data_IF_537782398273
#
_entry.id   IF_537782398273
#
_cell.length_a   1.000
_cell.length_b   1.000
_cell.length_c   1.000
_cell.angle_alpha   90.00
_cell.angle_beta   90.00
_cell.angle_gamma   90.00
#
_symmetry.space_group_name_H-M   'P 1'
#
loop_
_entity.id
_entity.type
_entity.pdbx_description
1 polymer ?
#
# COMPACT_ATOMS: atom_id res chain seq x y z
N UNK A 1 55.36 50.65 -27.60
CA UNK A 1 54.94 50.01 -26.53
C UNK A 1 53.35 49.30 -26.80
N UNK A 2 53.13 48.21 -26.03
CA UNK A 2 52.12 47.19 -26.81
C UNK A 2 51.06 46.52 -25.16
N UNK A 3 50.14 47.45 -25.29
CA UNK A 3 48.95 47.41 -24.00
C UNK A 3 47.82 46.68 -24.09
N UNK A 4 47.82 45.95 -25.73
CA UNK A 4 46.16 45.69 -26.12
C UNK A 4 46.14 43.94 -25.91
N UNK A 5 46.80 43.03 -25.21
CA UNK A 5 47.20 41.60 -25.30
C UNK A 5 46.55 40.79 -24.38
N UNK A 6 46.31 41.86 -23.17
CA UNK A 6 45.63 40.83 -21.70
C UNK A 6 43.92 40.84 -22.07
N UNK A 7 43.60 41.85 -22.47
CA UNK A 7 42.21 42.29 -22.34
C UNK A 7 41.50 40.90 -22.63
N UNK A 8 41.69 40.15 -23.81
CA UNK A 8 41.05 38.96 -24.60
C UNK A 8 41.00 37.85 -23.72
N UNK A 9 42.29 37.62 -23.19
CA UNK A 9 41.76 36.68 -22.43
C UNK A 9 41.27 35.77 -21.08
N UNK A 10 40.81 37.16 -20.46
CA UNK A 10 39.94 36.92 -19.33
C UNK A 10 38.25 37.00 -19.53
N UNK A 11 38.05 37.93 -21.00
CA UNK A 11 36.69 37.54 -21.47
C UNK A 11 36.33 35.84 -22.25
N UNK A 12 37.30 35.52 -23.02
CA UNK A 12 37.28 34.26 -23.21
C UNK A 12 36.88 33.20 -21.97
N UNK A 13 37.44 33.20 -20.96
CA UNK A 13 37.75 32.25 -19.65
C UNK A 13 36.60 32.88 -18.77
N UNK A 14 35.54 33.42 -18.43
CA UNK A 14 34.64 34.20 -18.27
C UNK A 14 33.61 33.09 -18.55
N UNK A 15 33.59 32.97 -20.40
CA UNK A 15 32.57 32.73 -21.03
C UNK A 15 32.60 30.98 -21.08
N UNK A 16 33.66 30.19 -20.74
CA UNK A 16 33.82 29.09 -20.33
C UNK A 16 33.61 28.52 -19.17
N UNK A 17 33.63 29.31 -18.24
CA UNK A 17 33.41 28.93 -17.06
C UNK A 17 31.33 28.96 -17.11
N UNK A 18 31.06 29.90 -17.49
CA UNK A 18 29.44 30.05 -17.29
C UNK A 18 28.91 28.65 -18.27
N UNK A 19 29.44 28.69 -19.76
CA UNK A 19 28.61 27.36 -20.15
C UNK A 19 29.14 26.03 -19.74
N UNK A 20 29.64 25.64 -18.58
CA UNK A 20 30.32 24.80 -18.01
C UNK A 20 29.09 24.52 -16.73
N UNK A 21 28.26 25.50 -16.48
CA UNK A 21 27.10 25.56 -14.93
C UNK A 21 26.07 24.79 -15.66
N UNK A 22 25.55 24.79 -17.01
CA UNK A 22 24.62 25.36 -17.82
C UNK A 22 23.88 23.08 -17.85
N UNK A 23 25.35 22.17 -17.99
CA UNK A 23 24.58 20.94 -18.02
C UNK A 23 24.72 20.11 -16.62
N UNK A 24 24.22 20.73 -16.01
CA UNK A 24 23.58 19.78 -14.52
C UNK A 24 22.07 20.27 -14.83
N UNK A 25 21.14 19.73 -15.62
CA UNK A 25 20.27 19.56 -15.55
C UNK A 25 19.63 18.63 -15.18
N UNK A 26 19.93 18.30 -13.63
CA UNK A 26 18.89 17.21 -13.05
C UNK A 26 17.90 17.05 -13.33
N UNK A 27 17.63 16.03 -14.35
CA UNK A 27 16.04 15.01 -14.55
C UNK A 27 14.92 15.43 -13.29
N UNK A 28 14.24 16.76 -13.45
CA UNK A 28 13.63 17.08 -12.19
C UNK A 28 12.40 16.12 -12.21
N UNK A 29 12.33 14.59 -11.87
CA UNK A 29 11.56 13.90 -12.48
C UNK A 29 11.86 12.83 -13.05
N UNK A 30 10.85 11.86 -12.73
CA UNK A 30 10.82 10.39 -13.03
C UNK A 30 11.17 10.31 -14.59
N UNK A 31 11.53 9.35 -15.39
CA UNK A 31 12.35 9.33 -16.80
C UNK A 31 11.54 8.78 -17.70
N UNK A 32 10.03 8.33 -17.17
CA UNK A 32 9.08 7.40 -17.75
C UNK A 32 7.96 7.62 -16.68
N UNK A 33 6.31 7.44 -17.30
CA UNK A 33 5.24 6.94 -16.68
C UNK A 33 5.61 5.64 -15.67
N UNK A 34 5.07 5.66 -14.42
CA UNK A 34 5.87 4.38 -13.61
C UNK A 34 4.18 3.93 -13.56
N UNK A 35 4.03 2.19 -13.75
CA UNK A 35 3.26 1.46 -13.95
C UNK A 35 3.00 1.17 -12.32
N UNK A 36 1.73 0.96 -12.01
CA UNK A 36 1.36 0.53 -10.49
C UNK A 36 -0.08 -0.24 -11.07
N UNK A 37 0.13 -1.28 -10.94
CA UNK A 37 -1.09 -2.55 -10.87
C UNK A 37 -1.31 -2.77 -9.32
N UNK A 38 -2.77 -1.84 -9.30
CA UNK A 38 -3.46 -1.91 -7.76
C UNK A 38 -4.79 -3.10 -8.00
N UNK A 39 -5.03 -3.59 -6.72
CA UNK A 39 -6.38 -3.90 -6.79
C UNK A 39 -7.13 -3.22 -5.57
N UNK A 40 -8.31 -3.03 -5.83
CA UNK A 40 -9.21 -3.04 -4.51
C UNK A 40 -8.83 -3.35 -3.27
N UNK A 41 -8.75 -2.25 -2.18
CA UNK A 41 -8.81 -2.06 -0.95
C UNK A 41 -9.50 -1.60 0.05
N UNK A 42 -11.04 -1.46 0.11
CA UNK A 42 -11.61 -0.06 0.71
C UNK A 42 -11.03 1.01 0.28
N UNK A 43 -10.92 1.95 1.33
CA UNK A 43 -10.60 3.41 1.26
C UNK A 43 -9.33 3.60 0.61
N UNK A 44 -8.10 2.36 0.56
CA UNK A 44 -6.74 2.57 0.56
C UNK A 44 -7.11 2.77 -1.23
N UNK A 45 -7.20 1.77 -1.75
CA UNK A 45 -7.72 1.36 -3.04
C UNK A 45 -9.14 0.88 -3.75
N UNK A 46 -9.65 2.19 -4.66
CA UNK A 46 -11.02 1.87 -5.06
C UNK A 46 -11.23 2.49 -6.22
N UNK A 47 -12.26 1.85 -6.84
CA UNK A 47 -12.61 2.29 -8.49
C UNK A 47 -13.83 3.27 -8.27
N UNK A 48 -13.75 4.66 -8.90
CA UNK A 48 -15.10 5.64 -8.82
C UNK A 48 -15.09 5.95 -10.09
N UNK A 49 -15.75 6.05 -10.94
CA UNK A 49 -16.47 6.08 -12.38
C UNK A 49 -14.91 6.05 -13.25
N UNK A 50 -14.79 4.85 -13.31
CA UNK A 50 -13.76 4.66 -14.17
C UNK A 50 -12.07 5.00 -13.56
N UNK A 51 -12.39 5.83 -12.61
CA UNK A 51 -10.98 6.63 -12.19
C UNK A 51 -10.27 5.57 -10.97
N UNK A 52 -8.83 5.13 -10.68
CA UNK A 52 -8.56 4.63 -9.52
C UNK A 52 -8.48 5.82 -8.46
N UNK A 53 -8.96 5.89 -7.27
CA UNK A 53 -9.00 6.79 -6.11
C UNK A 53 -8.45 6.16 -4.57
N UNK A 54 -8.56 6.98 -3.75
CA UNK A 54 -8.47 6.49 -2.38
C UNK A 54 -6.92 6.76 -2.04
N UNK A 55 -6.43 6.49 -0.47
CA UNK A 55 -5.58 7.15 0.04
C UNK A 55 -4.30 7.05 -0.55
N UNK A 56 -4.01 5.76 -1.30
CA UNK A 56 -2.46 5.39 -1.88
C UNK A 56 -2.97 6.64 -3.33
N UNK A 57 -3.58 6.19 -4.24
CA UNK A 57 -3.44 6.52 -5.69
C UNK A 57 -3.29 8.50 -5.17
N UNK A 58 -4.16 8.89 -4.89
CA UNK A 58 -4.10 10.51 -4.40
C UNK A 58 -2.90 10.37 -3.71
N UNK A 59 -2.37 10.37 -2.74
CA UNK A 59 -1.03 10.27 -2.11
C UNK A 59 0.29 10.29 -3.28
N UNK A 60 0.38 9.08 -4.45
CA UNK A 60 1.15 9.06 -5.22
C UNK A 60 0.76 10.05 -6.05
N UNK A 61 -0.57 10.46 -6.56
CA UNK A 61 -0.52 11.67 -7.82
C UNK A 61 -0.18 13.21 -7.08
N UNK A 62 -0.11 13.00 -5.89
CA UNK A 62 0.17 14.59 -4.98
C UNK A 62 1.52 14.36 -5.27
N UNK A 63 2.53 13.26 -4.53
CA UNK A 63 3.22 13.38 -4.47
C UNK A 63 4.10 13.27 -6.03
N UNK A 64 4.09 12.63 -6.62
CA UNK A 64 4.13 12.52 -8.06
C UNK A 64 4.63 13.91 -8.56
N UNK A 65 3.42 14.54 -8.25
CA UNK A 65 3.14 16.28 -9.06
C UNK A 65 4.33 17.11 -8.82
N UNK A 66 4.72 16.57 -7.33
CA UNK A 66 5.88 17.31 -6.66
C UNK A 66 7.19 16.89 -6.99
N UNK A 67 7.44 15.81 -6.93
CA UNK A 67 8.12 15.27 -7.58
C UNK A 67 8.81 14.68 -9.18
N UNK A 68 7.56 15.26 -10.03
CA UNK A 68 8.15 15.54 -11.43
C UNK A 68 7.50 13.71 -12.03
N UNK A 69 7.09 12.97 -11.32
CA UNK A 69 6.34 11.77 -11.70
C UNK A 69 5.43 11.34 -11.96
N UNK A 70 4.58 10.99 -12.69
CA UNK A 70 3.75 10.06 -13.60
C UNK A 70 3.47 8.85 -13.38
N UNK A 71 1.94 8.49 -13.00
CA UNK A 71 1.41 7.28 -12.07
C UNK A 71 0.22 6.73 -13.27
N UNK A 72 0.57 5.63 -13.68
CA UNK A 72 -0.30 5.49 -14.40
C UNK A 72 -0.73 3.58 -13.53
N UNK A 73 -2.14 3.71 -13.23
CA UNK A 73 -3.10 2.49 -12.85
C UNK A 73 -3.29 1.67 -13.40
N UNK A 74 -3.32 0.23 -13.07
CA UNK A 74 -4.04 -0.93 -14.27
C UNK A 74 -4.60 -1.71 -13.08
N UNK A 75 -6.14 -1.62 -12.79
CA UNK A 75 -7.26 -2.67 -11.84
C UNK A 75 -6.70 -3.65 -12.50
N UNK A 76 -6.39 -4.64 -11.10
CA UNK A 76 -5.84 -6.36 -11.62
C UNK A 76 -6.43 -6.54 -10.25
N UNK A 77 -7.07 -8.41 -10.08
CA UNK A 77 -6.97 -8.81 -8.94
C UNK A 77 -5.93 -8.49 -8.19
N UNK A 78 -5.85 -9.14 -7.05
CA UNK A 78 -4.22 -8.78 -5.97
C UNK A 78 -3.44 -10.01 -6.10
N UNK A 79 -3.66 -10.92 -6.71
CA UNK A 79 -2.69 -12.04 -6.88
C UNK A 79 -2.27 -11.59 -8.21
N UNK A 80 -2.74 -11.34 -9.12
CA UNK A 80 -2.16 -10.45 -10.06
C UNK A 80 -1.26 -9.73 -10.54
N UNK A 81 -1.53 -8.54 -9.82
CA UNK A 81 -0.95 -7.12 -9.16
C UNK A 81 0.64 -7.83 -8.42
N UNK A 82 0.64 -8.86 -7.88
CA UNK A 82 1.84 -9.74 -7.43
C UNK A 82 2.40 -10.03 -8.30
N UNK A 83 1.91 -10.67 -8.97
CA UNK A 83 3.00 -11.90 -10.10
C UNK A 83 3.38 -10.86 -11.13
N UNK A 84 2.85 -10.00 -11.40
CA UNK A 84 2.89 -8.22 -12.06
C UNK A 84 4.20 -7.95 -11.79
N UNK A 85 4.47 -7.42 -10.51
CA UNK A 85 5.75 -7.20 -9.92
C UNK A 85 6.75 -7.87 -9.23
N UNK A 86 6.41 -8.94 -9.32
CA UNK A 86 7.49 -9.79 -8.10
C UNK A 86 7.37 -10.96 -8.87
N UNK A 87 7.10 -11.37 -10.18
CA UNK A 87 7.18 -12.53 -11.01
C UNK A 87 7.70 -12.75 -12.14
N UNK A 88 6.86 -11.36 -12.76
CA UNK A 88 6.99 -10.84 -14.38
C UNK A 88 8.22 -9.62 -14.73
N UNK A 89 7.97 -9.13 -13.46
CA UNK A 89 8.95 -7.91 -13.52
C UNK A 89 8.55 -6.78 -14.66
N UNK A 90 6.86 -6.40 -14.68
CA UNK A 90 6.41 -5.91 -15.52
C UNK A 90 5.52 -4.36 -14.92
N UNK A 91 5.40 -4.35 -13.61
CA UNK A 91 5.27 -3.54 -12.96
C UNK A 91 6.33 -2.86 -11.75
N UNK A 92 6.02 -1.56 -11.56
CA UNK A 92 7.11 -0.81 -10.88
C UNK A 92 6.35 -0.89 -9.46
N UNK A 93 5.38 -0.20 -9.26
CA UNK A 93 5.23 -0.59 -7.44
C UNK A 93 4.14 -1.24 -7.33
N UNK A 94 4.03 -1.85 -6.09
CA UNK A 94 2.95 -2.64 -5.42
C UNK A 94 2.29 -2.17 -4.23
N UNK A 95 1.25 -2.01 -4.02
CA UNK A 95 0.81 -1.25 -2.95
C UNK A 95 -0.41 -1.64 -2.77
N UNK A 96 -1.23 -1.61 -1.39
CA UNK A 96 -1.10 -0.98 -0.43
C UNK A 96 -0.56 -2.21 -0.13
N UNK A 97 0.78 -2.52 0.47
CA UNK A 97 1.41 -3.97 1.00
C UNK A 97 2.19 -4.09 2.60
N UNK A 98 2.09 -5.12 2.87
CA UNK A 98 3.13 -5.90 3.98
C UNK A 98 4.16 -6.05 3.76
N UNK A 99 5.39 -5.57 4.73
CA UNK A 99 6.50 -6.08 4.31
C UNK A 99 6.42 -7.86 4.32
N UNK A 100 7.55 -7.86 3.74
CA UNK A 100 7.57 -9.75 3.61
C UNK A 100 9.05 -10.07 3.46
N UNK A 101 10.00 -10.51 3.87
CA UNK A 101 11.37 -10.37 3.93
C UNK A 101 11.77 -11.11 2.13
N UNK A 102 11.26 -12.11 1.82
CA UNK A 102 11.39 -12.46 0.69
C UNK A 102 11.60 -11.46 -0.37
N UNK A 103 10.55 -10.76 -0.96
CA UNK A 103 10.62 -9.75 -1.75
C UNK A 103 11.68 -8.62 -1.36
N UNK A 104 12.06 -8.87 -0.22
CA UNK A 104 13.72 -7.72 0.40
C UNK A 104 14.51 -7.65 -0.96
N UNK A 105 14.47 -8.72 -1.27
CA UNK A 105 15.70 -9.51 -2.14
C UNK A 105 15.73 -8.53 -3.46
N UNK A 106 14.99 -8.58 -4.25
CA UNK A 106 14.26 -8.03 -5.48
C UNK A 106 13.83 -6.68 -5.59
N UNK A 107 13.38 -6.18 -4.48
CA UNK A 107 12.21 -4.77 -4.56
C UNK A 107 12.59 -4.27 -3.60
N UNK A 108 12.77 -3.08 -3.06
CA UNK A 108 13.12 -2.01 -1.51
C UNK A 108 11.61 -2.10 -1.34
N UNK A 109 11.25 -1.98 -0.39
CA UNK A 109 10.19 -1.46 0.87
C UNK A 109 10.34 -0.58 1.24
N UNK A 110 9.73 0.78 0.71
CA UNK A 110 9.24 1.88 2.25
C UNK A 110 7.94 1.91 2.96
N UNK A 111 8.05 1.65 4.05
CA UNK A 111 7.10 1.92 5.17
C UNK A 111 6.55 3.54 5.12
N UNK A 112 4.73 3.32 4.77
CA UNK A 112 4.35 4.64 5.32
C UNK A 112 3.63 4.49 6.25
N UNK A 113 3.45 3.11 7.43
CA UNK A 113 2.50 3.14 8.31
C UNK A 113 2.47 1.99 9.01
N UNK A 114 2.79 2.04 10.16
CA UNK A 114 2.01 0.13 11.16
C UNK A 114 1.14 0.11 11.74
N UNK A 115 0.15 -0.80 11.57
CA UNK A 115 -1.26 -1.30 11.78
C UNK A 115 -1.43 -2.42 12.27
N UNK A 116 -2.40 -2.52 13.45
CA UNK A 116 -2.38 -4.03 13.50
C UNK A 116 -3.61 -4.94 12.52
N UNK A 117 -3.65 -6.23 13.18
CA UNK A 117 -4.83 -7.35 12.21
C UNK A 117 -5.85 -6.73 13.09
N UNK A 118 -7.16 -6.90 12.52
CA UNK A 118 -8.35 -6.77 13.24
C UNK A 118 -9.52 -8.57 12.58
N UNK A 119 -9.97 -8.28 13.67
CA UNK A 119 -11.31 -9.58 13.34
C UNK A 119 -12.44 -8.94 12.64
N UNK A 120 -12.46 -9.09 11.72
CA UNK A 120 -13.88 -8.92 10.95
C UNK A 120 -15.03 -9.75 11.20
N UNK A 121 -16.31 -9.26 11.90
CA UNK A 121 -17.69 -10.49 11.97
C UNK A 121 -19.00 -9.33 11.67
N UNK A 122 -20.43 -10.13 10.99
CA UNK A 122 -21.31 -9.26 10.96
C UNK A 122 -21.72 -8.59 12.12
N UNK A 123 -22.24 -7.16 12.50
CA UNK A 123 -23.00 -7.19 13.69
C UNK A 123 -23.49 -7.64 14.28
N UNK A 124 -24.92 -8.50 13.71
CA UNK A 124 -25.90 -9.64 13.80
C UNK A 124 -25.58 -10.80 14.39
N UNK A 125 -24.12 -11.23 14.44
CA UNK A 125 -23.39 -11.79 14.87
C UNK A 125 -22.99 -11.54 16.40
N UNK A 126 -22.75 -12.75 17.29
CA UNK A 126 -21.87 -12.66 18.23
C UNK A 126 -20.42 -12.10 17.77
N UNK A 127 -20.11 -11.67 19.20
CA UNK A 127 -18.59 -11.27 19.67
C UNK A 127 -18.17 -12.92 19.12
N UNK A 128 -16.75 -12.80 18.32
CA UNK A 128 -15.98 -13.48 18.51
C UNK A 128 -14.54 -13.32 19.74
N UNK A 129 -13.99 -14.29 19.79
CA UNK A 129 -13.00 -14.22 20.35
C UNK A 129 -11.57 -13.37 19.72
N UNK A 130 -10.74 -12.05 20.53
CA UNK A 130 -9.94 -11.36 19.75
C UNK A 130 -8.34 -11.87 19.74
N UNK A 131 -7.91 -12.85 20.25
CA UNK A 131 -6.77 -13.86 19.55
C UNK A 131 -7.14 -15.11 18.62
N UNK A 132 -5.89 -15.69 17.93
CA UNK A 132 -5.92 -16.45 17.38
C UNK A 132 -6.09 -17.70 18.06
N UNK A 133 -5.31 -18.08 19.10
CA UNK A 133 -5.46 -19.08 20.00
C UNK A 133 -6.89 -19.92 20.59
N UNK A 134 -7.60 -18.70 21.00
CA UNK A 134 -9.33 -18.82 21.21
C UNK A 134 -10.35 -18.70 20.17
N UNK A 135 -10.16 -17.89 19.02
CA UNK A 135 -10.55 -18.33 17.65
C UNK A 135 -10.41 -19.70 16.76
N UNK A 136 -8.97 -20.20 17.13
CA UNK A 136 -8.65 -21.67 17.15
C UNK A 136 -9.12 -23.07 18.03
N UNK A 137 -9.47 -22.75 19.12
CA UNK A 137 -10.05 -23.21 20.29
C UNK A 137 -11.43 -23.80 19.79
N UNK A 138 -12.15 -22.79 19.56
CA UNK A 138 -14.20 -22.25 19.25
C UNK A 138 -14.15 -22.94 18.07
N UNK A 139 -14.30 -24.43 18.02
CA UNK A 139 -14.67 -25.35 16.68
C UNK A 139 -15.77 -25.19 15.90
N UNK A 140 -16.67 -24.07 16.34
CA UNK A 140 -17.87 -24.08 16.23
C UNK A 140 -17.91 -22.62 15.11
N UNK A 141 -16.69 -21.91 15.18
CA UNK A 141 -16.39 -20.93 13.95
C UNK A 141 -15.49 -21.52 12.91
N UNK A 142 -15.98 -20.65 12.14
CA UNK A 142 -15.67 -20.94 10.53
C UNK A 142 -15.18 -19.24 10.16
N UNK A 143 -13.54 -19.45 9.28
CA UNK A 143 -12.87 -18.13 9.26
C UNK A 143 -12.88 -18.80 7.59
N UNK A 144 -13.42 -17.24 6.79
CA UNK A 144 -12.71 -16.63 5.21
C UNK A 144 -11.82 -15.46 5.07
N UNK A 145 -10.85 -16.19 4.07
CA UNK A 145 -9.53 -15.30 3.95
C UNK A 145 -9.69 -15.39 2.36
N UNK A 146 -9.21 -14.10 2.40
CA UNK A 146 -8.41 -13.64 0.72
C UNK A 146 -6.78 -14.30 0.35
N UNK A 147 -7.01 -14.76 -0.87
CA UNK A 147 -6.03 -15.50 -1.76
C UNK A 147 -4.71 -14.48 -1.74
N UNK A 148 -3.54 -14.60 -1.13
CA UNK A 148 -2.34 -13.97 -1.59
C UNK A 148 -2.17 -12.86 0.11
N UNK A 149 -3.04 -12.32 0.76
CA UNK A 149 -2.90 -11.89 1.85
C UNK A 149 -1.76 -12.76 2.54
N UNK A 150 -0.84 -11.60 3.56
CA UNK A 150 0.09 -12.41 4.39
C UNK A 150 -0.20 -11.45 5.16
N UNK A 151 -0.10 -12.22 6.87
CA UNK A 151 0.11 -11.34 7.73
C UNK A 151 1.00 -11.41 8.98
N UNK A 152 2.14 -12.34 8.34
CA UNK A 152 3.12 -12.79 9.01
C UNK A 152 2.92 -14.34 9.38
N UNK A 153 3.91 -15.24 10.01
CA UNK A 153 4.09 -16.34 10.02
C UNK A 153 2.92 -16.96 10.59
N UNK A 154 2.42 -16.62 11.91
CA UNK A 154 1.50 -16.58 12.97
C UNK A 154 0.08 -16.77 12.01
N UNK A 155 -0.24 -16.05 11.02
CA UNK A 155 -1.79 -15.77 10.84
C UNK A 155 -1.45 -17.22 9.96
N UNK A 156 -0.32 -17.43 8.67
CA UNK A 156 -0.07 -18.24 7.64
C UNK A 156 -0.68 -19.73 8.35
N UNK A 157 0.08 -19.87 9.92
CA UNK A 157 0.14 -21.15 10.40
C UNK A 157 -1.41 -21.47 10.67
N UNK A 158 -2.28 -20.11 11.05
CA UNK A 158 -3.72 -20.16 11.54
C UNK A 158 -4.94 -20.16 10.43
N UNK A 159 -4.77 -19.91 9.32
CA UNK A 159 -5.34 -20.26 7.99
C UNK A 159 -5.08 -21.67 7.97
N UNK A 160 -3.68 -22.02 7.30
CA UNK A 160 -3.14 -23.67 7.07
C UNK A 160 -4.21 -24.41 8.38
N UNK A 161 -3.70 -24.05 9.72
CA UNK A 161 -4.90 -25.42 10.30
C UNK A 161 -6.49 -24.85 10.44
N UNK A 162 -7.01 -23.68 10.15
CA UNK A 162 -8.65 -23.65 9.94
C UNK A 162 -9.00 -24.35 8.69
N UNK A 163 -7.50 -24.75 7.61
CA UNK A 163 -8.45 -25.16 6.50
C UNK A 163 -7.78 -26.54 6.84
N UNK A 164 -7.18 -27.34 7.24
CA UNK A 164 -7.14 -28.15 7.41
C UNK A 164 -8.26 -29.12 8.59
N UNK A 165 -8.48 -28.72 9.56
CA UNK A 165 -9.67 -28.75 9.81
C UNK A 165 -11.27 -28.88 9.39
N UNK A 166 -10.82 -27.57 7.96
CA UNK A 166 -12.56 -27.77 7.24
C UNK A 166 -13.20 -26.70 7.77
N UNK A 167 -12.33 -25.70 8.51
CA UNK A 167 -13.34 -24.71 8.99
C UNK A 167 -12.60 -23.17 8.48
N UNK A 168 -11.50 -23.08 7.69
CA UNK A 168 -11.21 -21.72 7.02
C UNK A 168 -11.27 -22.52 5.38
N UNK A 169 -12.09 -20.90 4.60
CA UNK A 169 -12.15 -20.96 3.05
C UNK A 169 -11.05 -19.80 2.78
N UNK A 170 -10.32 -20.41 1.43
CA UNK A 170 -9.47 -19.15 0.99
C UNK A 170 -10.41 -18.75 -0.16
N UNK A 171 -10.88 -17.15 -0.49
CA UNK A 171 -11.39 -16.84 -1.72
C UNK A 171 -10.65 -16.02 -2.26
N UNK A 172 -10.81 -15.62 -3.87
CA UNK A 172 -9.94 -14.89 -4.19
C UNK A 172 -9.93 -12.95 -4.34
N UNK A 173 -10.77 -12.81 -3.88
CA UNK A 173 -11.08 -11.24 -3.45
C UNK A 173 -11.82 -11.08 -2.15
N UNK A 174 -11.70 -9.52 -1.80
CA UNK A 174 -12.62 -9.08 -0.55
C UNK A 174 -14.06 -9.08 -1.02
N UNK A 175 -14.98 -8.85 -2.01
CA UNK A 175 -15.86 -8.67 -2.58
C UNK A 175 -16.59 -10.54 -2.66
N UNK A 176 -16.34 -11.31 -2.93
CA UNK A 176 -16.54 -12.68 -2.90
C UNK A 176 -16.62 -12.69 -1.48
N UNK A 177 -15.18 -12.62 -0.41
CA UNK A 177 -15.12 -12.61 1.08
C UNK A 177 -16.51 -12.36 1.58
N UNK A 178 -16.74 -11.10 1.41
CA UNK A 178 -18.03 -10.29 2.19
C UNK A 178 -19.59 -10.75 1.96
N UNK A 179 -19.62 -11.04 0.48
CA UNK A 179 -20.61 -12.20 0.23
C UNK A 179 -21.01 -12.96 0.67
N UNK A 180 -20.10 -14.21 1.09
CA UNK A 180 -20.21 -14.89 2.04
C UNK A 180 -20.12 -14.86 3.40
N UNK A 181 -19.39 -13.91 4.02
CA UNK A 181 -19.71 -13.28 5.20
C UNK A 181 -21.42 -13.16 5.68
N UNK A 182 -21.78 -11.74 5.03
CA UNK A 182 -22.92 -11.87 5.05
C UNK A 182 -24.19 -12.94 4.62
N UNK A 183 -23.44 -13.85 3.88
CA UNK A 183 -24.47 -14.78 3.66
C UNK A 183 -24.16 -15.92 4.46
N UNK A 184 -23.34 -15.61 5.73
CA UNK A 184 -23.72 -16.66 6.93
C UNK A 184 -22.66 -17.87 6.88
N UNK A 185 -21.84 -17.67 5.48
CA UNK A 185 -20.99 -19.06 5.52
C UNK A 185 -19.74 -18.78 5.93
N UNK A 186 -19.46 -18.00 6.73
CA UNK A 186 -18.53 -17.74 7.41
C UNK A 186 -18.86 -16.88 8.71
N UNK A 187 -17.96 -16.93 9.90
CA UNK A 187 -18.09 -15.82 10.54
C UNK A 187 -17.79 -15.12 10.92
N UNK A 188 -16.26 -15.14 10.33
CA UNK A 188 -15.16 -13.89 10.49
C UNK A 188 -13.97 -13.78 9.32
N UNK A 189 -13.54 -12.93 9.40
CA UNK A 189 -12.39 -13.15 9.04
C UNK A 189 -10.98 -12.31 9.43
N UNK A 190 -9.78 -12.22 9.52
CA UNK A 190 -8.91 -11.46 9.60
C UNK A 190 -8.23 -10.35 8.73
N UNK A 191 -7.62 -9.12 8.75
CA UNK A 191 -7.93 -7.78 7.82
C UNK A 191 -7.01 -7.43 8.55
N UNK A 192 -6.21 -6.70 7.80
CA UNK A 192 -5.55 -5.49 8.42
C UNK A 192 -6.58 -4.39 8.64
N UNK A 193 -6.38 -3.48 9.89
CA UNK A 193 -7.46 -2.57 10.98
C UNK A 193 -7.88 -1.41 9.79
N UNK A 194 -7.35 -0.91 8.99
CA UNK A 194 -7.83 0.10 8.31
C UNK A 194 -8.16 -0.55 7.18
N UNK A 195 -7.75 -1.62 6.51
CA UNK A 195 -8.44 -1.94 5.08
C UNK A 195 -9.59 -2.99 5.73
N UNK A 196 -9.97 -3.72 7.34
CA UNK A 196 -11.06 -3.91 7.58
C UNK A 196 -12.52 -2.65 7.58
N UNK A 197 -11.95 -1.49 7.98
CA UNK A 197 -12.73 -0.35 8.59
C UNK A 197 -13.58 -0.03 7.12
N UNK A 198 -13.63 -0.55 5.73
CA UNK A 198 -13.49 0.08 4.50
C UNK A 198 -14.37 -0.82 3.35
N UNK A 199 -13.50 -2.08 3.40
CA UNK A 199 -13.38 -2.93 2.17
C UNK A 199 -14.64 -3.70 2.61
N UNK A 200 -15.40 -4.33 2.95
CA UNK A 200 -16.21 -5.27 3.43
C UNK A 200 -17.72 -4.88 3.02
N UNK A 201 -17.48 -3.36 3.32
CA UNK A 201 -19.18 -3.16 2.52
C UNK A 201 -19.05 -2.69 1.54
N UNK A 202 -18.01 -2.67 0.77
CA UNK A 202 -18.23 -2.63 -0.60
C UNK A 202 -18.69 -1.39 -1.21
N UNK A 203 -18.43 -1.08 -0.33
CA UNK A 203 -18.90 1.02 -0.13
C UNK A 203 -17.82 2.01 0.04
N UNK A 204 -16.69 2.40 -0.43
CA UNK A 204 -15.78 2.83 0.13
C UNK A 204 -16.34 4.37 0.35
N UNK A 205 -17.34 4.90 0.09
CA UNK A 205 -17.72 6.36 0.67
C UNK A 205 -18.81 6.25 2.00
N UNK A 206 -18.68 4.99 2.17
CA UNK A 206 -20.29 4.70 2.97
C UNK A 206 -19.39 5.19 4.73
N UNK A 207 -20.42 5.95 5.08
CA UNK A 207 -20.19 5.99 6.70
C UNK A 207 -20.07 4.64 7.81
N UNK A 208 -18.37 4.62 8.43
CA UNK A 208 -18.21 3.37 8.90
C UNK A 208 -19.36 3.13 10.41
N UNK A 209 -19.97 4.14 10.60
CA UNK A 209 -20.69 3.76 11.78
C UNK A 209 -22.30 3.06 11.22
N UNK A 210 -22.42 2.94 9.69
CA UNK A 210 -23.26 2.18 8.81
C UNK A 210 -22.69 1.15 8.37
N UNK A 211 -21.35 0.50 9.04
CA UNK A 211 -21.09 -0.70 8.16
C UNK A 211 -21.97 -2.19 9.05
N UNK A 212 -22.45 -2.91 7.88
CA UNK A 212 -22.81 -4.26 8.58
C UNK A 212 -21.95 -4.68 9.63
N UNK A 213 -20.42 -4.62 8.78
CA UNK A 213 -19.26 -5.51 10.05
C UNK A 213 -19.31 -4.50 11.51
N UNK A 214 -18.46 -5.48 12.33
CA UNK A 214 -17.60 -4.96 13.41
C UNK A 214 -16.55 -5.40 13.18
N UNK A 215 -15.68 -4.35 13.52
CA UNK A 215 -14.01 -4.67 13.15
C UNK A 215 -13.39 -4.49 14.34
N UNK A 216 -12.65 -5.18 14.89
CA UNK A 216 -12.16 -5.44 16.58
C UNK A 216 -10.78 -5.63 16.28
N UNK A 217 -9.83 -5.55 16.76
CA UNK A 217 -8.34 -5.38 17.32
C UNK A 217 -7.80 -6.60 17.19
N UNK A 218 -7.12 -7.47 16.88
CA UNK A 218 -6.56 -8.57 17.42
C UNK A 218 -5.47 -8.14 18.37
N UNK A 219 -5.68 -8.87 19.64
CA UNK A 219 -4.53 -9.00 20.63
C UNK A 219 -3.46 -9.71 20.42
N UNK A 220 -2.92 -9.44 21.10
CA UNK A 220 -1.22 -10.43 20.51
C UNK A 220 -0.26 -10.50 19.32
N UNK A 221 -0.57 -9.88 18.78
CA UNK A 221 -0.24 -9.97 17.33
C UNK A 221 0.82 -8.37 17.14
N UNK A 222 1.71 -8.72 16.60
CA UNK A 222 2.52 -7.10 16.50
C UNK A 222 2.25 -6.38 15.13
N UNK A 223 2.32 -5.03 15.76
CA UNK A 223 2.20 -4.06 14.42
C UNK A 223 2.60 -4.60 13.19
N UNK A 224 2.47 -4.43 11.78
CA UNK A 224 3.02 -4.68 10.84
C UNK A 224 3.03 -3.34 10.46
N UNK A 225 4.06 -3.18 9.12
CA UNK A 225 4.73 -2.21 8.19
C UNK A 225 3.93 -2.50 7.24
N UNK A 226 3.47 -1.43 6.43
CA UNK A 226 2.25 -1.60 5.65
C UNK A 226 2.80 -0.35 4.78
N UNK A 227 2.98 -0.23 3.46
CA UNK A 227 3.81 0.58 2.94
C UNK A 227 3.70 0.29 1.03
N UNK A 228 4.63 0.36 0.43
CA UNK A 228 5.09 0.38 -0.68
C UNK A 228 6.30 -0.63 -1.22
N UNK A 229 6.19 -1.37 -2.53
CA UNK A 229 7.84 -2.14 -2.65
C UNK A 229 7.58 -1.42 -4.10
N UNK A 230 9.20 -1.08 -4.15
CA UNK A 230 9.42 -0.38 -5.37
C UNK A 230 10.48 -1.46 -6.22
N UNK A 231 10.24 -1.65 -7.68
CA UNK A 231 10.94 -2.70 -8.48
C UNK A 231 12.19 -2.34 -8.52
N UNK A 232 13.09 -3.22 -8.26
CA UNK A 232 14.85 -3.08 -8.27
C UNK A 232 15.31 -3.09 -9.58
N UNK A 233 14.40 -4.29 -10.43
CA UNK A 233 14.53 -4.90 -11.28
C UNK A 233 14.06 -4.20 -12.60
N UNK A 234 12.71 -3.23 -12.66
CA UNK A 234 12.53 -3.01 -13.70
C UNK A 234 12.41 -0.95 -13.46
N UNK A 235 12.35 -0.46 -12.62
CA UNK A 235 13.50 0.85 -12.37
C UNK A 235 14.28 1.61 -12.38
N UNK A 236 14.37 2.41 -13.56
CA UNK A 236 15.80 3.19 -13.69
C UNK A 236 16.59 3.34 -12.12
N UNK A 237 17.75 3.24 -11.68
CA UNK A 237 18.19 3.72 -10.66
C UNK A 237 18.30 4.46 -9.76
N UNK A 238 18.13 5.79 -10.98
CA UNK A 238 17.22 7.33 -10.52
C UNK A 238 16.18 7.37 -10.19
N UNK A 239 15.41 7.08 -10.92
CA UNK A 239 13.61 6.97 -10.73
C UNK A 239 13.63 6.38 -9.33
N UNK A 240 14.22 5.16 -8.98
CA UNK A 240 14.12 4.29 -7.48
C UNK A 240 14.18 5.23 -6.82
N UNK A 241 15.94 5.78 -6.88
CA UNK A 241 15.93 6.72 -5.53
C UNK A 241 14.85 7.71 -5.50
N UNK A 242 14.62 8.48 -6.43
CA UNK A 242 13.39 9.79 -6.78
C UNK A 242 12.16 9.88 -5.80
N UNK A 243 11.55 8.01 -6.69
CA UNK A 243 10.60 7.31 -5.50
C UNK A 243 11.07 7.32 -3.54
N UNK A 244 11.86 6.75 -3.95
CA UNK A 244 11.93 6.10 -2.45
C UNK A 244 12.20 7.75 -1.41
N UNK A 245 13.00 8.63 -2.10
CA UNK A 245 13.34 9.75 -1.45
C UNK A 245 11.69 10.46 -1.29
N UNK A 246 10.82 10.35 -2.04
CA UNK A 246 9.35 11.13 -2.34
C UNK A 246 8.80 10.45 -1.04
N UNK A 247 8.92 9.19 -0.93
CA UNK A 247 7.85 8.50 -0.04
C UNK A 247 8.50 8.54 1.25
N UNK A 248 9.81 8.54 1.41
CA UNK A 248 10.63 8.56 3.00
C UNK A 248 10.14 10.16 3.42
N UNK A 249 9.81 11.40 2.49
CA UNK A 249 9.33 12.80 2.85
C UNK A 249 8.41 12.55 2.99
N UNK A 250 7.06 12.00 1.94
CA UNK A 250 5.62 12.05 2.44
C UNK A 250 5.64 11.88 3.86
N UNK A 251 6.21 10.81 4.67
CA UNK A 251 5.96 10.34 5.70
C UNK A 251 6.76 11.26 7.00
N UNK A 252 7.86 11.95 6.83
CA UNK A 252 8.42 13.04 7.48
C UNK A 252 7.42 14.09 7.65
N UNK A 253 6.79 14.19 6.58
CA UNK A 253 6.17 16.03 6.25
C UNK A 253 4.44 15.31 6.77
N UNK A 254 4.39 14.33 7.39
CA UNK A 254 2.62 14.00 7.62
C UNK A 254 1.97 13.65 6.26
N UNK A 255 2.36 13.61 4.94
CA UNK A 255 1.36 14.14 4.00
C UNK A 255 0.80 12.35 4.12
N UNK A 256 1.20 11.75 4.45
CA UNK A 256 0.92 10.28 4.85
C UNK A 256 -0.54 10.58 5.76
N UNK A 257 -0.23 10.85 7.13
CA UNK A 257 -1.24 10.56 7.87
C UNK A 257 -2.44 11.52 7.05
N UNK A 258 -1.92 12.90 6.68
CA UNK A 258 -3.34 13.77 6.56
C UNK A 258 -4.03 12.56 4.89
N UNK A 259 -3.18 11.94 4.06
CA UNK A 259 -4.29 11.45 3.31
C UNK A 259 -5.11 10.47 3.59
N UNK A 260 -4.20 9.65 4.55
CA UNK A 260 -5.49 8.79 5.59
C UNK A 260 -7.29 9.52 6.29
N UNK A 261 -6.67 10.80 6.82
CA UNK A 261 -7.55 11.74 7.40
C UNK A 261 -8.57 12.37 6.08
N UNK A 262 -8.21 12.30 4.94
CA UNK A 262 -9.06 12.37 3.88
C UNK A 262 -10.35 11.50 3.81
N UNK A 263 -10.28 10.49 4.40
CA UNK A 263 -10.57 8.79 4.16
C UNK A 263 -11.50 7.99 4.93
N UNK A 264 -10.58 8.72 6.11
CA UNK A 264 -11.04 7.86 7.26
C UNK A 264 -11.12 9.29 8.58
N UNK A 265 -12.32 8.69 10.10
CA UNK A 265 -12.09 9.56 10.73
C UNK A 265 -10.84 9.24 11.56
N UNK A 266 -10.79 10.34 12.44
CA UNK A 266 -9.37 10.76 13.19
C UNK A 266 -9.41 9.45 14.18
N UNK A 267 -10.44 9.07 14.46
CA UNK A 267 -10.11 8.04 15.66
C UNK A 267 -9.93 6.12 15.10
N UNK A 268 -9.99 5.97 13.55
CA UNK A 268 -8.97 5.18 12.68
C UNK A 268 -7.90 5.84 12.67
N UNK A 269 -7.51 7.05 12.30
CA UNK A 269 -6.09 6.95 12.12
C UNK A 269 -5.11 7.54 13.18
N UNK A 270 -5.66 7.24 14.29
CA UNK A 270 -4.98 7.38 15.54
C UNK A 270 -4.72 6.07 15.97
N UNK A 271 -4.93 4.83 15.48
CA UNK A 271 -4.43 3.53 15.51
C UNK A 271 -3.56 2.73 14.92
N UNK A 272 -2.68 4.19 13.90
CA UNK A 272 -2.08 3.86 12.85
C UNK A 272 -0.35 4.76 13.52
N UNK A 273 0.44 3.97 13.35
CA UNK A 273 1.94 4.47 13.45
C UNK A 273 2.53 5.30 12.04
N UNK A 274 3.07 6.09 12.04
CA UNK A 274 3.43 6.53 11.08
C UNK A 274 4.87 7.40 10.89
#
# INVERSE_FOLDING_TARGET
MPRGRRILHREKLALLLCAGLAALHAHAGCTRVIDVPVSPAGRLVFVEDEHVAGVLPELLRERGALAGCEFRFSVVPRARAARTVFEEHSGDLYLPALRKPERDKTHLFVPLSRQGIAVATLRTHAPVPLDLARLLADKSLRGIFVRGYYFGTAYGDFVDQLAAEKRGDVVPDIETLSRMLKAGRADFTLLPFVTGQGALDLAPRMPLGQSAFRIEPMEGLPLMENGVYLSRLNLDPADLALLVQTFERAVADGAVRRAYLRHYPPEVVERLQF
#
